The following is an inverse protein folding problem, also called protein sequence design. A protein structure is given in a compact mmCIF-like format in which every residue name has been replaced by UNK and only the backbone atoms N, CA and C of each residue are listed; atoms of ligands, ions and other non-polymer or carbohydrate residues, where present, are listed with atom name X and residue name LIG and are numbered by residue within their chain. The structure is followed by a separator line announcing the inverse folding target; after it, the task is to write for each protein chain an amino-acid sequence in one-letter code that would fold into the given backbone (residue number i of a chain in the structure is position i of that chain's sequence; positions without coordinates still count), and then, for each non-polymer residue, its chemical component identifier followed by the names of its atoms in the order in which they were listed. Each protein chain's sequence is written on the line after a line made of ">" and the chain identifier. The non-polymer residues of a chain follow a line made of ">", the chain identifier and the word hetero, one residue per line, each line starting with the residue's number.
data_IF_276172852331
#
_entry.id   IF_276172852331
#
_cell.length_a   1.000
_cell.length_b   1.000
_cell.length_c   1.000
_cell.angle_alpha   90.00
_cell.angle_beta   90.00
_cell.angle_gamma   90.00
#
_symmetry.space_group_name_H-M   'P 1'
#
loop_
_entity.id
_entity.type
_entity.pdbx_description
1 polymer ?
#
# COMPACT_ATOMS: atom_id res chain seq x y z
N UNK A 1 -17.22 -7.34 -3.27
CA UNK A 1 -16.05 -7.94 -2.27
C UNK A 1 -15.28 -7.06 -1.68
N UNK A 2 -15.35 -6.58 -0.49
CA UNK A 2 -14.74 -5.72 1.08
C UNK A 2 -13.45 -7.32 1.34
N UNK A 3 -13.03 -7.45 0.40
CA UNK A 3 -12.23 -9.25 0.92
C UNK A 3 -11.26 -8.75 0.74
N UNK A 4 -10.00 -7.75 1.16
CA UNK A 4 -8.82 -7.59 1.26
C UNK A 4 -7.83 -7.26 2.77
N UNK A 5 -8.53 -6.73 3.42
CA UNK A 5 -8.12 -6.09 4.66
C UNK A 5 -7.33 -7.07 5.40
N UNK A 6 -7.88 -8.13 5.77
CA UNK A 6 -6.99 -9.77 6.28
C UNK A 6 -5.67 -9.82 5.87
N UNK A 7 -5.74 -10.14 4.59
CA UNK A 7 -4.57 -10.87 3.90
C UNK A 7 -3.37 -9.34 3.69
N UNK A 8 -3.68 -8.22 3.67
CA UNK A 8 -2.97 -7.33 3.75
C UNK A 8 -2.11 -7.10 5.17
N UNK A 9 -3.17 -7.10 6.42
CA UNK A 9 -2.26 -7.37 7.80
C UNK A 9 -1.50 -8.30 8.47
N UNK A 10 -2.03 -9.74 7.55
CA UNK A 10 -1.36 -11.24 7.50
C UNK A 10 -0.44 -11.16 6.90
N UNK A 11 -0.02 -10.56 5.90
CA UNK A 11 1.60 -10.43 5.27
C UNK A 11 1.93 -8.66 5.05
N UNK A 12 1.48 -8.03 6.20
CA UNK A 12 2.43 -7.18 6.25
C UNK A 12 3.68 -6.46 6.15
N UNK A 13 4.26 -7.36 6.81
CA UNK A 13 6.02 -7.87 6.84
C UNK A 13 6.22 -7.50 5.66
N UNK A 14 5.96 -8.43 4.95
CA UNK A 14 6.52 -8.63 3.32
C UNK A 14 5.64 -7.59 2.13
N UNK A 15 4.55 -6.83 2.55
CA UNK A 15 3.88 -6.26 1.72
C UNK A 15 4.94 -5.21 2.23
N UNK A 16 5.21 -4.44 3.19
CA UNK A 16 6.35 -3.57 3.43
C UNK A 16 7.38 -3.08 2.19
N UNK A 17 7.97 -4.19 2.49
CA UNK A 17 9.07 -4.18 1.48
C UNK A 17 8.57 -3.89 0.15
N UNK A 18 7.64 -4.59 -0.48
CA UNK A 18 6.89 -3.73 -1.63
C UNK A 18 7.22 -2.66 -1.55
N UNK A 19 6.15 -1.87 -0.70
CA UNK A 19 5.71 -0.92 -0.78
C UNK A 19 6.93 0.23 -0.80
N UNK A 20 7.82 -0.30 -0.20
CA UNK A 20 9.37 0.64 0.22
C UNK A 20 9.67 0.47 -1.06
N UNK A 21 9.87 -0.03 -1.98
CA UNK A 21 10.20 -0.62 -3.10
C UNK A 21 9.50 0.16 -4.01
N UNK A 22 8.04 0.66 -4.55
CA UNK A 22 7.63 1.10 -5.60
C UNK A 22 7.66 2.59 -5.23
N UNK A 23 7.73 3.30 -3.68
CA UNK A 23 7.14 4.16 -3.49
C UNK A 23 9.22 4.76 -2.01
N UNK A 24 9.39 4.81 -2.48
CA UNK A 24 10.80 5.29 -1.90
C UNK A 24 10.68 6.28 -0.60
N UNK A 25 9.67 7.05 -0.83
CA UNK A 25 9.65 7.99 0.01
C UNK A 25 8.90 7.68 1.37
N UNK A 26 8.55 6.63 1.51
CA UNK A 26 7.85 6.06 2.85
C UNK A 26 8.58 5.42 3.36
N UNK A 27 8.81 5.69 4.45
CA UNK A 27 9.62 5.27 5.72
C UNK A 27 8.78 4.24 6.34
N UNK A 28 9.91 3.08 7.33
CA UNK A 28 9.21 2.69 8.00
C UNK A 28 8.55 3.16 9.13
N UNK A 29 8.34 3.71 10.02
CA UNK A 29 8.13 4.60 10.96
C UNK A 29 6.94 4.70 10.12
N UNK A 30 6.49 5.13 8.89
CA UNK A 30 5.55 5.70 8.16
C UNK A 30 4.50 4.04 7.83
N UNK A 31 4.78 3.26 7.52
CA UNK A 31 4.39 2.00 7.44
C UNK A 31 4.23 1.11 8.72
N UNK A 32 4.89 1.27 10.07
CA UNK A 32 4.40 0.80 11.30
C UNK A 32 3.32 1.62 11.68
N UNK A 33 2.93 3.11 11.52
CA UNK A 33 1.97 3.97 11.59
C UNK A 33 0.36 2.99 10.90
N UNK A 34 0.84 2.82 9.75
CA UNK A 34 -0.01 2.31 9.15
C UNK A 34 -0.99 0.67 9.51
N UNK A 35 -0.17 0.00 10.31
CA UNK A 35 -0.46 -1.26 10.70
C UNK A 35 -1.00 -2.13 9.36
N UNK A 36 -0.51 -2.08 8.24
CA UNK A 36 -1.58 -2.68 7.35
C UNK A 36 -2.97 -2.25 6.99
N UNK A 37 -3.38 -1.17 7.40
CA UNK A 37 -4.86 -0.28 6.94
C UNK A 37 -4.36 0.01 5.81
N UNK A 38 -5.15 -1.10 4.55
CA UNK A 38 -5.52 -0.26 3.12
C UNK A 38 -5.65 1.42 2.86
N UNK A 39 -6.82 2.13 3.88
CA UNK A 39 -7.37 3.12 3.49
C UNK A 39 -6.08 4.11 4.01
N UNK A 40 -5.56 3.80 5.35
CA UNK A 40 -4.62 5.03 5.70
C UNK A 40 -2.84 4.86 5.12
N UNK A 41 -2.69 3.27 4.36
CA UNK A 41 -1.87 3.62 3.42
C UNK A 41 -2.09 5.01 2.23
N UNK A 42 -2.93 4.53 1.73
CA UNK A 42 -3.89 5.28 0.65
C UNK A 42 -3.73 7.12 0.67
N UNK A 43 -4.01 7.27 2.26
CA UNK A 43 -4.45 8.41 2.59
C UNK A 43 -2.57 8.83 2.77
N UNK A 44 -1.63 8.35 3.45
CA UNK A 44 -0.19 8.59 3.57
C UNK A 44 0.32 8.70 2.27
N UNK A 45 0.36 7.77 1.26
CA UNK A 45 1.20 7.88 0.07
C UNK A 45 0.45 8.89 -0.46
N UNK A 46 -0.89 9.77 -0.64
CA UNK A 46 -1.42 10.73 -1.13
C UNK A 46 -1.13 12.18 -0.68
N UNK A 47 -0.27 11.76 0.71
CA UNK A 47 0.14 13.10 1.51
C UNK A 47 1.22 13.36 1.01
N UNK A 48 2.13 12.26 0.98
CA UNK A 48 3.81 12.25 0.89
C UNK A 48 4.28 12.84 -0.93
N UNK A 49 3.27 12.37 -1.70
CA UNK A 49 3.69 12.35 -3.13
C UNK A 49 2.69 13.20 -3.60
N UNK A 50 1.66 13.76 -2.99
CA UNK A 50 0.34 14.78 -3.95
C UNK A 50 0.92 16.01 -3.91
N UNK A 51 0.75 16.61 -5.33
CA UNK A 51 1.19 17.79 -5.95
C UNK A 51 -0.43 18.14 -6.29
N UNK A 52 -0.74 19.54 -6.87
CA UNK A 52 -1.51 20.04 -7.72
C UNK A 52 -2.87 18.85 -8.51
N UNK A 53 -1.50 18.64 -9.68
CA UNK A 53 -1.89 17.55 -10.64
C UNK A 53 -2.60 15.77 -10.73
N UNK A 54 -2.01 15.61 -9.21
CA UNK A 54 -1.04 14.07 -9.78
C UNK A 54 -1.10 13.06 -8.60
N UNK A 55 -2.34 12.88 -8.42
CA UNK A 55 -2.24 11.57 -7.89
C UNK A 55 -3.12 10.39 -9.52
N UNK A 56 -3.18 11.37 -10.39
CA UNK A 56 -3.78 10.38 -11.36
C UNK A 56 -4.24 9.68 -11.65
N UNK A 57 -4.34 8.05 -10.78
CA UNK A 57 -6.14 8.08 -10.19
C UNK A 57 -5.51 7.20 -9.09
N UNK A 58 -6.66 7.23 -7.90
CA UNK A 58 -6.63 7.00 -6.83
C UNK A 58 -6.84 5.25 -7.39
N UNK A 59 -7.36 5.34 -8.57
CA UNK A 59 -7.37 3.33 -8.87
C UNK A 59 -5.74 3.15 -9.06
N UNK A 60 -4.86 3.81 -9.57
CA UNK A 60 -3.47 3.57 -9.81
C UNK A 60 -3.04 2.95 -8.12
N UNK A 61 -3.03 4.08 -7.62
CA UNK A 61 -2.37 3.47 -6.31
C UNK A 61 -3.13 2.13 -5.73
N UNK A 62 -4.51 2.24 -5.65
CA UNK A 62 -5.35 0.84 -5.45
C UNK A 62 -4.51 -0.16 -6.24
N UNK A 63 -4.38 -0.04 -7.58
CA UNK A 63 -4.36 -1.07 -8.55
C UNK A 63 -3.03 -1.60 -8.08
N UNK A 64 -2.07 -0.45 -7.81
CA UNK A 64 -0.68 -0.88 -7.44
C UNK A 64 -0.41 -1.78 -6.02
N UNK A 65 -1.35 -1.19 -5.01
CA UNK A 65 -1.33 -2.05 -3.64
C UNK A 65 -1.94 -3.49 -4.13
N UNK A 66 -2.91 -3.40 -5.01
CA UNK A 66 -3.66 -4.56 -5.43
C UNK A 66 -2.71 -5.82 -6.34
N UNK A 67 -1.85 -5.48 -6.62
CA UNK A 67 -0.67 -5.82 -6.82
C UNK A 67 0.17 -6.76 -6.40
N UNK A 68 0.56 -5.71 -5.15
CA UNK A 68 2.15 -6.28 -4.49
C UNK A 68 1.01 -7.31 -3.11
N UNK A 69 -0.02 -6.86 -2.62
CA UNK A 69 -1.08 -8.06 -1.99
C UNK A 69 -1.04 -9.04 -2.52
N UNK A 70 -1.36 -8.90 -4.00
CA UNK A 70 -1.59 -10.54 -4.84
C UNK A 70 -0.41 -10.84 -4.81
N UNK A 71 0.89 -10.74 -5.22
CA UNK A 71 2.06 -11.09 -4.66
C UNK A 71 2.87 -11.89 -4.10
N UNK A 72 2.02 -11.33 -2.62
CA UNK A 72 2.24 -11.49 -1.70
C UNK A 72 1.42 -12.77 -0.94
N UNK A 73 -0.17 -13.04 -1.55
CA UNK A 73 -0.91 -13.76 -1.71
C UNK A 73 -0.50 -15.35 -2.28
N UNK A 74 -1.35 -15.95 -1.99
CA UNK A 74 -0.67 -17.61 -1.70
C UNK A 74 0.33 -18.16 -3.34
N UNK A 75 1.13 -18.51 -2.74
CA UNK A 75 2.00 -19.30 -3.63
C UNK A 75 1.29 -21.08 -4.06
N UNK A 76 0.42 -21.07 -5.15
CA UNK A 76 -0.13 -21.88 -5.44
C UNK A 76 0.50 -22.32 -6.91
#
# INVERSE_FOLDING_TARGET
>A
MKTTPNRMQEHWEEVKKFLKQEWPKLTDVDLEEIDGEYDRLITKIKEIYGGPEEITQEAAIKGKIKRIIDRVGPFT
#
